data_IF_212322875374
#
_entry.id   IF_212322875374
#
_cell.length_a   1.000
_cell.length_b   1.000
_cell.length_c   1.000
_cell.angle_alpha   90.00
_cell.angle_beta   90.00
_cell.angle_gamma   90.00
#
_symmetry.space_group_name_H-M   'P 1'
#
loop_
_entity.id
_entity.type
_entity.pdbx_description
1 polymer ?
#
# COMPACT_ATOMS: atom_id res chain seq x y z
N UNK A 1 -9.18 -14.19 3.05
CA UNK A 1 -9.36 -13.54 4.93
C UNK A 1 -9.59 -12.10 4.99
N UNK A 2 -10.71 -11.81 6.13
CA UNK A 2 -11.31 -10.70 6.30
C UNK A 2 -9.66 -9.71 6.52
N UNK A 3 -10.09 -8.04 5.45
CA UNK A 3 -8.87 -7.34 5.21
C UNK A 3 -8.98 -6.79 6.75
N UNK A 4 -7.89 -6.43 7.52
CA UNK A 4 -8.08 -6.12 8.61
C UNK A 4 -7.88 -4.40 8.81
N UNK A 5 -8.64 -4.08 9.91
CA UNK A 5 -9.70 -3.03 9.64
C UNK A 5 -8.27 -1.94 10.33
N UNK A 6 -8.03 -0.65 9.08
CA UNK A 6 -6.42 -0.31 9.29
C UNK A 6 -6.79 0.37 10.72
N UNK A 7 -6.09 1.04 11.70
CA UNK A 7 -6.20 2.41 12.38
C UNK A 7 -6.27 3.69 11.64
N UNK A 8 -6.42 4.47 12.46
CA UNK A 8 -6.30 5.93 11.55
C UNK A 8 -5.58 6.30 11.41
N UNK A 9 -4.14 6.10 12.02
CA UNK A 9 -2.77 6.26 11.80
C UNK A 9 -2.41 5.47 10.59
N UNK A 10 -2.89 4.23 10.31
CA UNK A 10 -2.57 3.25 9.35
C UNK A 10 -3.26 3.95 7.77
N UNK A 11 -4.10 4.27 8.48
CA UNK A 11 -5.30 4.89 6.77
C UNK A 11 -4.42 6.46 6.65
N UNK A 12 -3.65 6.98 7.40
CA UNK A 12 -3.29 7.79 7.22
C UNK A 12 -1.74 7.57 6.29
N UNK A 13 -1.29 6.48 6.90
CA UNK A 13 -0.03 5.92 5.97
C UNK A 13 -0.41 5.67 5.13
N UNK A 14 -1.22 5.00 4.43
CA UNK A 14 -1.84 4.21 3.40
C UNK A 14 -2.19 5.11 2.51
N UNK A 15 -3.53 6.32 2.56
CA UNK A 15 -3.46 7.18 1.61
C UNK A 15 -1.80 8.03 1.20
N UNK A 16 -1.29 8.39 1.94
CA UNK A 16 -0.10 9.33 2.08
C UNK A 16 1.10 8.41 1.15
N UNK A 17 1.34 6.73 1.09
CA UNK A 17 1.95 5.70 0.10
C UNK A 17 0.89 6.07 -1.19
N UNK A 18 -0.48 6.00 -1.14
CA UNK A 18 -1.20 5.79 -2.68
C UNK A 18 -0.51 6.99 -3.27
N UNK A 19 -1.25 8.20 -2.73
CA UNK A 19 -0.98 9.30 -3.21
C UNK A 19 0.78 9.48 -3.63
N UNK A 20 1.45 8.89 -3.16
CA UNK A 20 3.10 9.61 -3.56
C UNK A 20 3.89 8.63 -4.20
N UNK A 21 3.63 7.47 -3.31
CA UNK A 21 4.85 6.04 -3.91
C UNK A 21 4.30 5.38 -4.56
N UNK A 22 3.21 4.80 -4.40
CA UNK A 22 2.16 3.39 -5.22
C UNK A 22 2.17 3.33 -6.68
N UNK A 23 2.16 4.55 -7.34
CA UNK A 23 2.30 4.75 -8.69
C UNK A 23 4.01 4.19 -9.26
N UNK A 24 4.94 4.34 -8.16
CA UNK A 24 6.47 3.89 -9.07
C UNK A 24 6.85 2.77 -8.02
N UNK A 25 5.62 1.95 -7.79
CA UNK A 25 5.96 0.45 -7.63
C UNK A 25 6.26 0.21 -8.66
N UNK A 26 7.19 -0.96 -8.87
CA UNK A 26 7.57 -1.64 -9.97
C UNK A 26 7.75 -3.38 -9.58
N UNK A 27 6.78 -4.25 -9.53
CA UNK A 27 6.72 -5.70 -9.77
C UNK A 27 7.39 -6.39 -11.13
N UNK A 28 8.26 -6.78 -11.22
CA UNK A 28 7.96 -7.36 -13.10
C UNK A 28 7.34 -8.42 -13.00
N UNK A 29 6.90 -8.92 -13.91
CA UNK A 29 5.92 -10.12 -14.85
C UNK A 29 6.04 -11.74 -14.16
N UNK A 30 7.22 -12.16 -13.38
CA UNK A 30 6.80 -13.40 -12.64
C UNK A 30 6.28 -13.62 -11.76
N UNK A 31 5.61 -14.77 -11.12
CA UNK A 31 5.06 -14.82 -9.91
C UNK A 31 5.85 -15.16 -8.64
N UNK A 32 5.20 -14.56 -8.24
CA UNK A 32 5.84 -14.56 -6.41
C UNK A 32 5.14 -15.19 -5.48
N UNK A 33 5.66 -15.34 -4.11
CA UNK A 33 4.81 -15.68 -3.00
C UNK A 33 4.58 -14.53 -1.99
N UNK A 34 3.21 -14.34 -1.44
CA UNK A 34 2.70 -13.62 -0.75
C UNK A 34 3.60 -12.68 -0.22
N UNK A 35 4.61 -13.95 0.48
CA UNK A 35 5.68 -12.95 1.83
C UNK A 35 6.64 -12.20 0.60
N UNK A 36 6.66 -12.22 -0.06
CA UNK A 36 7.94 -11.75 -1.57
C UNK A 36 7.62 -10.09 -1.95
N UNK A 37 6.28 -10.38 -1.40
CA UNK A 37 5.32 -9.27 -2.40
C UNK A 37 4.88 -8.11 -0.96
N UNK A 38 4.73 -8.79 0.25
CA UNK A 38 4.34 -7.88 1.01
C UNK A 38 5.97 -7.58 1.30
N UNK A 39 6.99 -8.07 1.19
CA UNK A 39 8.77 -7.63 1.56
C UNK A 39 8.35 -6.18 0.65
N UNK A 40 8.50 -6.72 -0.77
CA UNK A 40 8.40 -5.28 -1.84
C UNK A 40 8.06 -4.19 -1.46
N UNK A 41 6.33 -4.27 -1.25
CA UNK A 41 5.31 -3.09 -0.53
C UNK A 41 5.75 -2.34 0.69
N UNK A 42 6.69 -3.50 1.41
CA UNK A 42 6.89 -2.90 2.63
C UNK A 42 8.28 -2.19 2.45
N UNK A 43 9.28 -2.43 1.61
CA UNK A 43 10.48 -2.13 1.41
C UNK A 43 9.49 -0.61 0.82
N UNK A 44 9.35 -0.26 -0.17
CA UNK A 44 9.03 0.82 -0.92
C UNK A 44 7.74 1.67 0.32
N UNK A 45 7.05 1.27 1.39
CA UNK A 45 6.46 2.24 1.93
C UNK A 45 7.34 2.95 3.19
N UNK A 46 8.57 2.16 3.64
CA UNK A 46 9.22 2.30 4.57
C UNK A 46 10.15 3.43 4.00
N UNK A 47 10.81 3.39 2.76
CA UNK A 47 11.56 4.33 1.97
C UNK A 47 10.98 5.26 2.04
N UNK A 48 9.61 5.66 1.60
CA UNK A 48 8.62 7.04 1.74
C UNK A 48 8.17 7.66 2.83
N UNK A 49 8.13 7.15 3.65
CA UNK A 49 7.60 7.49 4.98
C UNK A 49 8.61 7.16 6.10
N UNK A 50 9.87 6.68 5.86
CA UNK A 50 10.86 7.59 7.11
C UNK A 50 11.06 8.72 7.47
N UNK A 51 11.00 9.47 6.90
CA UNK A 51 11.08 10.91 6.76
C UNK A 51 10.08 11.66 8.23
N UNK A 52 9.02 10.83 8.26
CA UNK A 52 8.20 11.19 9.68
C UNK A 52 8.42 10.51 10.63
N UNK A 53 9.68 9.89 10.64
CA UNK A 53 9.98 8.82 12.21
C UNK A 53 9.20 7.65 12.40
N UNK A 54 9.96 7.04 13.81
CA UNK A 54 9.57 6.03 13.92
C UNK A 54 8.15 5.52 14.28
N UNK A 55 7.31 6.13 14.54
CA UNK A 55 5.79 6.00 14.62
C UNK A 55 5.02 5.45 13.75
N UNK A 56 5.35 6.53 12.49
CA UNK A 56 5.16 6.07 11.34
C UNK A 56 5.64 5.19 10.49
N UNK A 57 6.60 4.58 10.47
CA UNK A 57 7.91 3.61 10.53
C UNK A 57 6.69 2.51 10.65
N UNK A 58 6.82 2.26 12.21
CA UNK A 58 6.32 1.19 12.46
C UNK A 58 5.00 0.84 11.82
N UNK A 59 4.49 1.43 11.10
CA UNK A 59 3.12 0.96 10.63
C UNK A 59 2.94 0.35 9.23
N UNK A 60 4.73 0.43 8.67
CA UNK A 60 4.82 -0.11 7.60
C UNK A 60 4.07 -1.80 7.07
N UNK A 61 4.62 -2.66 8.15
CA UNK A 61 3.83 -3.77 8.40
C UNK A 61 2.32 -4.03 7.80
N UNK A 62 1.55 -3.38 8.80
CA UNK A 62 0.16 -3.78 8.70
C UNK A 62 -0.05 -3.03 7.88
N UNK A 63 0.03 -1.95 7.45
CA UNK A 63 -0.40 -0.99 5.65
C UNK A 63 0.02 -1.90 4.35
N UNK A 64 1.70 -2.64 4.69
CA UNK A 64 1.75 -3.70 3.28
C UNK A 64 0.71 -4.61 3.17
N UNK A 65 0.26 -5.65 3.96
CA UNK A 65 -0.27 -6.50 4.37
C UNK A 65 -1.61 -6.28 3.44
N UNK A 66 -2.32 -5.11 4.21
CA UNK A 66 -3.46 -4.48 3.82
C UNK A 66 -3.73 -4.31 2.24
N UNK A 67 -2.71 -3.72 1.90
CA UNK A 67 -2.64 -3.08 0.70
C UNK A 67 -2.40 -4.02 -0.43
N UNK A 68 -1.67 -5.39 -0.23
CA UNK A 68 -1.77 -6.41 -1.10
C UNK A 68 -2.89 -7.55 -0.80
N UNK A 69 -3.91 -7.40 0.39
CA UNK A 69 -4.32 -8.41 0.50
C UNK A 69 -5.98 -7.47 -0.45
N UNK A 70 -5.78 -6.33 -0.58
CA UNK A 70 -6.51 -5.38 -1.26
C UNK A 70 -6.07 -5.74 -3.10
N UNK A 71 -4.99 -5.41 -3.37
CA UNK A 71 -4.38 -5.96 -4.90
C UNK A 71 -5.38 -6.71 -5.33
N UNK A 72 -5.26 -8.70 -4.26
CA UNK A 72 -5.72 -9.86 -4.48
C UNK A 72 -7.32 -9.73 -4.49
N UNK A 73 -7.79 -8.79 -3.73
CA UNK A 73 -9.26 -9.20 -4.12
C UNK A 73 -9.64 -8.15 -4.91
N UNK A 74 -9.22 -7.12 -5.46
CA UNK A 74 -9.33 -6.68 -6.54
C UNK A 74 -9.22 -6.72 -7.93
N UNK A 75 -8.20 -7.89 -8.22
CA UNK A 75 -7.98 -8.65 -9.12
C UNK A 75 -6.36 -8.13 -9.81
N UNK A 76 -5.32 -7.26 -8.76
CA UNK A 76 -4.35 -6.68 -9.35
C UNK A 76 -3.49 -7.48 -9.20
N UNK A 77 -3.60 -8.83 -8.94
CA UNK A 77 -2.77 -9.91 -8.71
C UNK A 77 -3.75 -10.80 -9.36
N UNK A 78 -2.82 -12.22 -10.38
CA UNK A 78 -3.78 -13.34 -10.62
C UNK A 78 -3.09 -14.16 -9.83
N UNK A 79 -4.02 -15.57 -9.58
CA UNK A 79 -3.28 -16.35 -8.75
C UNK A 79 -3.40 -18.03 -9.62
N UNK A 80 -2.29 -18.42 -9.46
CA UNK A 80 -1.91 -19.83 -10.02
C UNK A 80 -2.28 -20.67 -7.97
N UNK A 81 -2.82 -21.76 -8.43
CA UNK A 81 -2.73 -22.20 -7.08
C UNK A 81 -1.88 -23.35 -7.39
N UNK A 82 -1.36 -23.83 -6.00
CA UNK A 82 0.19 -25.03 -6.31
C UNK A 82 -0.52 -26.02 -5.68
N UNK A 83 0.26 -27.24 -5.55
CA UNK A 83 -0.32 -28.36 -5.63
C UNK A 83 0.55 -28.36 -3.56
N UNK A 84 1.34 -27.94 -3.37
CA UNK A 84 1.70 -27.92 -2.30
C UNK A 84 2.70 -26.18 -1.72
N UNK A 85 2.19 -25.67 -0.72
CA UNK A 85 2.17 -24.18 -0.33
C UNK A 85 1.01 -23.04 -0.59
N UNK A 86 1.41 -22.17 -0.56
CA UNK A 86 0.45 -20.74 -0.81
C UNK A 86 0.77 -20.94 -2.14
N UNK A 87 -0.63 -19.95 -2.79
CA UNK A 87 -0.71 -19.35 -4.02
C UNK A 87 0.69 -18.82 -4.40
N UNK A 88 0.29 -18.70 -5.74
CA UNK A 88 1.59 -17.67 -6.31
C UNK A 88 0.87 -16.22 -6.93
N UNK A 89 1.21 -15.39 -6.89
CA UNK A 89 0.70 -14.11 -7.46
C UNK A 89 1.37 -13.64 -8.64
N UNK A 90 0.52 -13.16 -9.50
CA UNK A 90 1.69 -12.28 -10.98
C UNK A 90 1.03 -10.95 -11.17
N UNK A 91 1.51 -9.92 -10.87
CA UNK A 91 1.21 -8.25 -11.25
C UNK A 91 0.24 -7.88 -12.60
N UNK A 92 -0.85 -7.79 -12.52
CA UNK A 92 -1.63 -7.47 -13.58
C UNK A 92 -1.41 -5.65 -13.58
N UNK A 93 -0.66 -5.10 -14.25
CA UNK A 93 -0.17 -3.91 -14.35
C UNK A 93 -1.27 -2.62 -14.61
N UNK A 94 -2.59 -3.48 -15.83
CA UNK A 94 -3.70 -2.46 -16.03
C UNK A 94 -4.53 -2.54 -14.81
N UNK A 95 -5.09 -3.01 -14.23
CA UNK A 95 -6.20 -3.73 -12.77
C UNK A 95 -5.08 -2.72 -11.96
N UNK A 96 -4.02 -2.95 -11.63
CA UNK A 96 -3.47 -2.42 -10.63
C UNK A 96 -3.15 -0.76 -10.71
N UNK A 97 -3.06 -0.33 -12.35
CA UNK A 97 -3.18 1.23 -12.71
C UNK A 97 -4.44 1.65 -12.37
N UNK A 98 -5.69 1.12 -12.74
CA UNK A 98 -7.21 1.46 -12.47
C UNK A 98 -7.19 1.45 -11.63
N UNK A 99 -7.02 0.35 -10.61
CA UNK A 99 -7.15 0.28 -8.49
C UNK A 99 -6.09 1.71 -8.26
N UNK A 100 -5.31 2.20 -8.13
CA UNK A 100 -5.12 3.32 -7.86
C UNK A 100 -5.05 4.34 -7.97
N UNK A 101 -6.10 4.62 -9.16
CA UNK A 101 -6.52 5.64 -10.00
C UNK A 101 -7.60 5.79 -9.03
N UNK A 102 -8.43 4.83 -8.66
CA UNK A 102 -10.01 4.50 -7.91
C UNK A 102 -9.72 4.67 -6.57
N UNK A 103 -8.83 4.41 -6.16
CA UNK A 103 -8.32 4.81 -4.71
C UNK A 103 -8.09 6.16 -4.86
N UNK A 104 -7.24 6.93 -5.63
CA UNK A 104 -6.52 8.31 -5.32
C UNK A 104 -8.18 9.52 -5.27
N UNK A 105 -8.87 8.70 -6.39
CA UNK A 105 -10.22 9.63 -6.59
C UNK A 105 -11.21 9.24 -5.57
N UNK A 106 -11.00 8.27 -4.75
CA UNK A 106 -11.88 8.01 -3.99
C UNK A 106 -11.57 8.23 -2.46
N UNK A 107 -10.56 8.50 -2.03
CA UNK A 107 -9.99 8.27 -0.49
C UNK A 107 -10.11 9.47 -0.26
N UNK A 108 -11.15 9.82 0.88
CA UNK A 108 -11.17 11.39 1.77
C UNK A 108 -9.79 12.11 2.22
N UNK A 109 -9.03 11.08 2.43
CA UNK A 109 -7.89 11.70 3.19
C UNK A 109 -6.95 12.36 2.31
N UNK A 110 -6.28 11.58 1.09
CA UNK A 110 -6.16 12.13 -0.18
C UNK A 110 -6.85 13.41 -0.67
N UNK A 111 -7.57 13.02 -0.99
CA UNK A 111 -8.57 14.59 -1.48
C UNK A 111 -8.26 16.19 -0.23
N UNK A 112 -8.36 15.46 0.95
CA UNK A 112 -8.27 16.72 2.14
C UNK A 112 -6.63 17.14 1.84
N UNK A 113 -5.90 15.81 1.11
CA UNK A 113 -4.63 16.29 1.29
C UNK A 113 -3.48 17.30 0.33
N UNK A 114 -4.66 17.13 -1.40
CA UNK A 114 -3.99 17.31 -2.28
C UNK A 114 -3.65 18.73 -2.06
N UNK A 115 -2.72 19.17 -3.00
CA UNK A 115 -1.72 20.21 -3.43
C UNK A 115 -1.50 20.66 -1.69
N UNK A 116 -1.58 20.38 -0.70
CA UNK A 116 -0.94 21.08 0.65
C UNK A 116 0.82 20.55 1.44
N UNK A 117 1.38 19.46 0.39
CA UNK A 117 2.76 19.17 0.51
C UNK A 117 3.12 18.66 1.64
N UNK A 118 4.41 17.97 1.92
CA UNK A 118 4.99 17.55 2.78
C UNK A 118 4.80 18.28 4.16
N UNK A 119 4.67 19.35 4.33
CA UNK A 119 4.10 19.94 5.96
C UNK A 119 2.95 19.60 6.19
N UNK A 120 2.25 19.88 5.54
CA UNK A 120 0.67 18.66 6.16
C UNK A 120 1.61 17.76 6.56
N UNK A 121 1.12 17.18 5.96
CA UNK A 121 1.67 15.27 6.60
C UNK A 121 2.43 14.84 7.64
N UNK A 122 4.08 15.66 7.93
CA UNK A 122 4.30 15.81 9.07
C UNK A 122 3.62 16.66 10.58
N UNK A 123 2.71 17.45 9.85
CA UNK A 123 2.03 18.01 11.04
C UNK A 123 0.85 17.19 11.24
N UNK A 124 0.23 16.65 10.46
CA UNK A 124 -0.96 15.55 10.70
C UNK A 124 -0.40 14.16 11.55
N UNK A 125 0.71 13.90 10.62
CA UNK A 125 1.24 12.37 11.64
C UNK A 125 1.69 12.78 13.03
N UNK A 126 2.03 14.14 12.95
CA UNK A 126 2.60 14.11 14.63
C UNK A 126 1.48 14.36 15.65
N UNK A 127 0.27 14.68 14.76
CA UNK A 127 -0.71 14.29 16.05
C UNK A 127 -1.62 13.38 16.09
N UNK A 128 -1.10 12.36 15.82
CA UNK A 128 -2.06 10.89 15.02
C UNK A 128 -0.88 9.89 16.15
N UNK A 129 0.46 10.08 16.04
CA UNK A 129 1.23 9.26 17.28
C UNK A 129 0.93 9.49 18.86
#
# INVERSE_FOLDING_TARGET
MPTAELSELDRHVFAYFISHAAQTLNIDGRFYPYGELVMAIRNKLQLNTSKFGKGVTSRVDPVSRYFLDLLIERGALSDIPQKIGNNMHQFQADAYRNLLRELETSDEIIRAADGKGDDYWRELFTRLM
#
